data_IF_236608024511
#
_entry.id   IF_236608024511
#
_cell.length_a   1.000
_cell.length_b   1.000
_cell.length_c   1.000
_cell.angle_alpha   90.00
_cell.angle_beta   90.00
_cell.angle_gamma   90.00
#
_symmetry.space_group_name_H-M   'P 1'
#
loop_
_entity.id
_entity.type
_entity.pdbx_description
1 polymer ?
#
# COMPACT_ATOMS: atom_id res chain seq x y z
N UNK A 1 -8.59 62.26 -25.32
CA UNK A 1 -9.96 61.64 -25.36
C UNK A 1 -9.76 60.31 -25.33
N UNK A 2 -9.68 59.50 -26.49
CA UNK A 2 -9.54 58.54 -26.80
C UNK A 2 -8.85 57.59 -26.16
N UNK A 3 -7.88 57.67 -25.54
CA UNK A 3 -7.19 56.62 -24.41
C UNK A 3 -7.45 56.63 -22.96
N UNK A 4 -8.27 57.66 -22.72
CA UNK A 4 -9.24 57.70 -21.63
C UNK A 4 -10.79 56.76 -21.76
N UNK A 5 -11.04 56.57 -22.89
CA UNK A 5 -12.72 55.94 -23.65
C UNK A 5 -11.96 54.23 -23.45
N UNK A 6 -11.01 54.51 -23.94
CA UNK A 6 -10.39 52.24 -23.81
C UNK A 6 -10.32 52.21 -22.73
N UNK A 7 -9.75 53.12 -21.78
CA UNK A 7 -9.60 52.84 -20.04
C UNK A 7 -11.00 52.28 -19.57
N UNK A 8 -11.86 53.01 -19.78
CA UNK A 8 -13.49 53.00 -19.56
C UNK A 8 -14.33 51.64 -19.61
N UNK A 9 -14.07 51.50 -21.41
CA UNK A 9 -14.53 50.40 -21.50
C UNK A 9 -13.81 49.01 -21.10
N UNK A 10 -12.28 49.31 -21.00
CA UNK A 10 -11.92 47.76 -20.33
C UNK A 10 -12.06 47.62 -19.08
N UNK A 11 -12.46 48.43 -18.08
CA UNK A 11 -12.88 48.70 -16.73
C UNK A 11 -14.32 48.12 -16.59
N UNK A 12 -15.08 48.47 -17.29
CA UNK A 12 -16.36 48.24 -17.61
C UNK A 12 -16.23 46.63 -17.70
N UNK A 13 -16.19 46.15 -18.41
CA UNK A 13 -15.79 44.63 -19.03
C UNK A 13 -15.45 43.57 -18.19
N UNK A 14 -14.35 44.45 -17.05
CA UNK A 14 -13.33 43.40 -15.78
C UNK A 14 -15.05 42.95 -14.91
N UNK A 15 -15.98 43.69 -14.23
CA UNK A 15 -17.21 43.95 -13.92
C UNK A 15 -18.19 43.19 -14.20
N UNK A 16 -18.03 42.05 -15.32
CA UNK A 16 -19.06 40.53 -15.56
C UNK A 16 -18.44 39.43 -15.53
N UNK A 17 -17.27 39.56 -14.83
CA UNK A 17 -16.09 37.84 -14.69
C UNK A 17 -17.26 38.05 -13.02
N UNK A 18 -18.02 37.83 -12.52
CA UNK A 18 -18.40 37.41 -11.37
C UNK A 18 -18.99 36.16 -11.99
N UNK A 19 -18.18 35.16 -11.50
CA UNK A 19 -18.36 33.53 -12.21
C UNK A 19 -19.34 33.29 -10.32
N UNK A 20 -20.38 33.59 -11.07
CA UNK A 20 -21.19 32.35 -10.04
C UNK A 20 -21.25 30.94 -10.06
N UNK A 21 -20.00 30.37 -9.67
CA UNK A 21 -19.69 28.91 -9.31
C UNK A 21 -21.00 29.08 -8.47
N UNK A 22 -22.26 27.73 -9.04
CA UNK A 22 -22.65 27.13 -8.38
C UNK A 22 -22.25 25.53 -7.26
N UNK A 23 -22.25 26.32 -6.61
CA UNK A 23 -22.20 25.11 -5.36
C UNK A 23 -22.55 23.85 -5.48
N UNK A 24 -22.63 22.84 -5.80
CA UNK A 24 -23.52 21.50 -6.24
C UNK A 24 -22.90 20.86 -4.62
N UNK A 25 -23.79 21.24 -3.90
CA UNK A 25 -24.16 20.82 -2.48
C UNK A 25 -24.87 19.52 -2.68
N UNK A 26 -24.28 18.65 -3.42
CA UNK A 26 -24.54 17.00 -3.63
C UNK A 26 -24.55 16.59 -2.47
N UNK A 27 -25.46 16.27 -1.46
CA UNK A 27 -26.18 15.63 -0.36
C UNK A 27 -25.75 14.13 -0.53
N UNK A 28 -25.07 13.70 -0.36
CA UNK A 28 -24.50 12.20 -0.69
C UNK A 28 -24.86 11.52 0.82
N UNK A 29 -26.26 10.47 0.27
CA UNK A 29 -26.45 9.94 1.57
C UNK A 29 -25.54 8.91 2.15
N UNK A 30 -25.12 9.57 3.11
CA UNK A 30 -24.03 9.26 4.17
C UNK A 30 -24.84 7.32 4.23
N UNK A 31 -23.48 6.47 4.14
CA UNK A 31 -24.14 5.20 4.29
C UNK A 31 -23.80 4.82 5.49
N UNK A 32 -23.79 3.56 6.24
CA UNK A 32 -24.15 3.02 7.88
C UNK A 32 -22.47 2.82 7.87
N UNK A 33 -22.31 3.09 8.78
CA UNK A 33 -20.72 3.82 9.80
C UNK A 33 -20.44 2.22 9.61
N UNK A 34 -19.72 1.63 9.41
CA UNK A 34 -18.71 0.13 9.04
C UNK A 34 -17.69 -0.11 9.89
N UNK A 35 -17.00 -1.05 10.18
CA UNK A 35 -15.72 -1.42 10.64
C UNK A 35 -14.91 -1.62 9.57
N UNK A 36 -13.95 -0.63 10.02
CA UNK A 36 -12.36 -1.00 9.10
C UNK A 36 -11.39 -1.66 9.45
N UNK A 37 -10.64 -2.08 8.71
CA UNK A 37 -9.64 -3.47 9.24
C UNK A 37 -8.38 -3.40 8.34
N UNK A 38 -7.28 -2.37 9.07
CA UNK A 38 -6.32 -2.61 8.59
C UNK A 38 -5.03 -3.70 9.39
N UNK A 39 -5.01 -4.66 8.64
CA UNK A 39 -4.47 -5.63 9.00
C UNK A 39 -3.42 -6.77 8.34
N UNK A 40 -2.14 -6.25 8.15
CA UNK A 40 -1.02 -6.77 7.30
C UNK A 40 0.23 -7.76 8.93
N UNK A 41 -0.01 -8.71 8.64
CA UNK A 41 1.15 -9.62 9.37
C UNK A 41 1.78 -10.28 8.99
N UNK A 42 3.19 -10.00 9.52
CA UNK A 42 4.24 -10.86 9.01
C UNK A 42 4.90 -11.94 9.36
N UNK A 43 6.26 -12.40 8.75
CA UNK A 43 7.28 -13.47 9.68
C UNK A 43 8.16 -12.76 10.40
N UNK A 44 8.17 -11.62 10.45
CA UNK A 44 9.01 -10.39 11.06
C UNK A 44 9.19 -10.20 12.44
N UNK A 45 10.46 -10.56 13.10
CA UNK A 45 10.06 -10.70 14.52
C UNK A 45 9.61 -9.30 15.45
N UNK A 46 9.39 -9.15 16.25
CA UNK A 46 8.56 -8.06 17.25
C UNK A 46 7.18 -8.30 17.69
N UNK A 47 6.54 -7.14 18.01
CA UNK A 47 5.48 -6.93 18.18
C UNK A 47 4.12 -6.67 16.67
N UNK A 48 3.17 -7.45 16.27
CA UNK A 48 2.60 -7.12 14.93
C UNK A 48 1.09 -6.46 15.70
N UNK A 49 0.62 -6.16 14.71
CA UNK A 49 -0.70 -4.74 14.60
C UNK A 49 -1.72 -4.79 14.11
N UNK A 50 -2.94 -4.87 14.44
CA UNK A 50 -4.41 -5.14 13.51
C UNK A 50 -4.90 -3.78 14.02
N UNK A 51 -5.16 -2.77 13.20
CA UNK A 51 -5.94 -1.09 13.17
C UNK A 51 -7.12 -1.21 13.27
N UNK A 52 -8.12 -1.53 13.94
CA UNK A 52 -9.35 -0.99 13.73
C UNK A 52 -10.41 0.29 13.87
N UNK A 53 -11.00 0.58 13.20
CA UNK A 53 -11.39 2.14 13.06
C UNK A 53 -13.10 1.75 12.45
N UNK A 54 -13.67 2.83 12.63
CA UNK A 54 -14.92 3.10 12.10
C UNK A 54 -14.83 4.15 10.67
N UNK A 55 -16.12 3.73 9.65
CA UNK A 55 -15.82 4.50 8.69
C UNK A 55 -16.31 5.99 8.79
N UNK A 56 -16.13 7.13 8.34
CA UNK A 56 -16.75 8.55 8.86
C UNK A 56 -17.59 8.68 7.20
N UNK A 57 -18.09 9.94 6.90
CA UNK A 57 -18.87 10.13 6.21
C UNK A 57 -17.75 10.79 5.17
N UNK A 58 -18.33 10.17 4.12
CA UNK A 58 -17.58 10.91 2.59
C UNK A 58 -16.72 12.39 2.69
N UNK A 59 -17.84 13.70 3.44
CA UNK A 59 -17.25 14.67 3.61
C UNK A 59 -16.12 14.84 4.75
N UNK A 60 -16.48 13.80 5.65
CA UNK A 60 -15.51 14.18 6.84
C UNK A 60 -14.14 13.87 6.82
N UNK A 61 -13.30 15.02 6.68
CA UNK A 61 -11.86 14.75 6.72
C UNK A 61 -11.31 14.71 8.38
N UNK A 62 -12.21 14.23 9.58
CA UNK A 62 -11.91 14.18 10.93
C UNK A 62 -11.27 12.67 11.17
N UNK A 63 -10.41 12.39 11.98
CA UNK A 63 -9.59 11.03 12.02
C UNK A 63 -10.56 10.29 12.34
N UNK A 64 -10.60 9.17 11.52
CA UNK A 64 -11.64 7.51 11.85
C UNK A 64 -11.88 7.17 13.22
N UNK A 65 -12.87 7.25 13.53
CA UNK A 65 -13.10 6.80 14.92
C UNK A 65 -12.23 5.63 15.31
N UNK A 66 -11.51 5.39 16.61
CA UNK A 66 -11.03 4.40 16.53
C UNK A 66 -12.23 3.15 16.87
N UNK A 67 -12.45 1.78 16.88
CA UNK A 67 -13.20 0.92 16.64
C UNK A 67 -12.25 -0.01 18.11
N UNK A 68 -12.71 0.39 19.52
CA UNK A 68 -12.23 0.26 20.95
C UNK A 68 -12.78 -1.09 21.52
N UNK A 69 -12.83 -1.57 22.33
CA UNK A 69 -13.93 -2.79 23.07
C UNK A 69 -14.10 -4.02 22.12
N UNK A 70 -13.06 -4.36 20.82
CA UNK A 70 -13.24 -5.43 20.52
C UNK A 70 -12.51 -6.75 20.87
N UNK A 71 -13.23 -7.85 20.49
CA UNK A 71 -12.14 -9.00 20.75
C UNK A 71 -11.43 -9.20 19.39
N UNK A 72 -10.48 -9.10 19.32
CA UNK A 72 -9.07 -9.42 17.83
C UNK A 72 -8.26 -10.92 18.36
N UNK A 73 -8.34 -11.70 17.40
CA UNK A 73 -7.87 -13.45 17.46
C UNK A 73 -7.21 -13.74 16.20
N UNK A 74 -6.52 -14.05 15.89
CA UNK A 74 -5.95 -14.71 15.28
C UNK A 74 -5.63 -16.39 15.44
N UNK A 75 -6.20 -17.09 14.40
CA UNK A 75 -5.24 -18.56 14.48
C UNK A 75 -4.86 -19.09 13.45
N UNK A 76 -3.77 -19.53 13.36
CA UNK A 76 -3.33 -21.07 12.33
C UNK A 76 -3.87 -22.26 11.97
N UNK A 77 -3.56 -22.75 11.10
CA UNK A 77 -3.87 -23.86 10.83
C UNK A 77 -3.19 -24.89 11.69
N UNK A 78 -2.32 -24.63 12.40
CA UNK A 78 -1.67 -25.51 13.27
C UNK A 78 -2.66 -25.68 14.88
N UNK A 79 -3.19 -25.01 14.98
CA UNK A 79 -4.56 -24.56 16.10
C UNK A 79 -3.61 -23.48 16.88
N UNK A 80 -2.97 -23.48 17.05
CA UNK A 80 -2.54 -21.75 17.30
C UNK A 80 -3.21 -20.69 17.82
N UNK A 81 -3.63 -19.93 18.52
CA UNK A 81 -4.22 -18.96 18.68
C UNK A 81 -3.05 -17.49 19.06
N UNK A 82 -3.12 -16.21 18.50
CA UNK A 82 -2.50 -15.29 18.50
C UNK A 82 -3.37 -14.20 19.26
N UNK A 83 -4.01 -13.78 20.70
CA UNK A 83 -4.82 -12.89 20.73
C UNK A 83 -3.90 -11.24 20.88
N UNK A 84 -4.90 -10.57 20.34
CA UNK A 84 -4.30 -9.34 20.56
C UNK A 84 -4.94 -7.84 21.08
N UNK A 85 -4.80 -7.14 21.77
CA UNK A 85 -5.22 -6.11 22.63
C UNK A 85 -4.64 -4.43 22.14
N UNK A 86 -5.60 -4.18 22.79
CA UNK A 86 -5.95 -2.56 22.24
C UNK A 86 -5.64 -2.06 24.01
N UNK A 87 -4.09 -1.95 24.17
CA UNK A 87 -3.64 -1.19 25.54
C UNK A 87 -4.06 0.14 25.89
N UNK A 88 -4.46 0.96 24.76
CA UNK A 88 -4.19 2.20 24.70
C UNK A 88 -5.97 2.78 24.59
N UNK A 89 -6.57 2.09 23.78
CA UNK A 89 -8.21 2.34 23.55
C UNK A 89 -7.82 3.15 22.34
N UNK A 90 -6.84 2.85 21.75
CA UNK A 90 -6.91 3.77 20.59
C UNK A 90 -6.78 2.99 18.98
N UNK A 91 -7.51 1.99 19.03
CA UNK A 91 -7.76 1.04 17.84
C UNK A 91 -6.75 0.07 17.53
N UNK A 92 -5.56 0.07 17.91
CA UNK A 92 -4.27 -0.62 17.43
C UNK A 92 -4.10 -1.89 18.56
N UNK A 93 -4.93 -2.75 18.17
CA UNK A 93 -4.84 -3.98 18.54
C UNK A 93 -3.29 -4.68 18.32
N UNK A 94 -2.80 -5.20 19.25
CA UNK A 94 -1.34 -5.78 19.34
C UNK A 94 -0.86 -6.98 19.92
N UNK A 95 -0.36 -7.78 19.10
CA UNK A 95 0.22 -8.78 19.78
C UNK A 95 1.22 -8.65 20.22
N UNK A 96 1.59 -9.47 21.15
CA UNK A 96 3.33 -9.53 21.45
C UNK A 96 4.10 -10.82 21.55
N UNK A 97 4.81 -11.16 21.11
CA UNK A 97 5.62 -11.88 21.24
C UNK A 97 6.14 -12.37 22.12
N UNK A 98 6.05 -13.72 22.30
CA UNK A 98 6.50 -15.05 23.64
C UNK A 98 7.41 -15.59 22.92
N UNK A 99 8.86 -15.43 23.04
CA UNK A 99 10.38 -15.70 23.14
C UNK A 99 10.62 -15.48 21.51
N UNK A 100 11.13 -16.68 20.88
CA UNK A 100 11.30 -16.32 19.04
C UNK A 100 9.76 -16.39 18.52
N UNK A 101 8.65 -16.41 19.20
CA UNK A 101 7.59 -16.71 18.08
C UNK A 101 7.66 -15.48 17.19
N UNK A 102 7.45 -15.54 15.90
CA UNK A 102 6.99 -14.33 14.74
C UNK A 102 5.53 -14.17 14.60
N UNK A 103 4.91 -14.59 14.81
CA UNK A 103 3.73 -15.18 14.48
C UNK A 103 3.48 -16.09 13.12
N UNK A 104 4.18 -14.82 12.04
CA UNK A 104 3.67 -15.71 11.19
C UNK A 104 5.07 -16.54 10.15
N UNK A 105 4.36 -17.62 9.66
CA UNK A 105 5.23 -18.97 9.27
C UNK A 105 4.96 -19.33 7.74
N UNK A 106 5.63 -19.09 6.55
CA UNK A 106 5.37 -19.35 5.58
C UNK A 106 5.07 -20.72 5.27
N UNK A 107 3.66 -20.86 4.39
CA UNK A 107 2.53 -21.69 4.27
C UNK A 107 1.83 -22.34 5.42
N UNK A 108 1.64 -21.64 6.07
CA UNK A 108 0.17 -21.64 7.27
C UNK A 108 -0.98 -20.52 6.72
N UNK A 109 -2.21 -21.01 7.11
CA UNK A 109 -3.18 -20.75 6.23
C UNK A 109 -3.81 -19.67 8.13
N UNK A 110 -3.96 -18.02 7.97
CA UNK A 110 -4.15 -18.05 9.65
C UNK A 110 -5.90 -17.04 9.24
N UNK A 111 -6.34 -17.42 10.19
CA UNK A 111 -7.70 -16.91 10.14
C UNK A 111 -8.20 -15.73 11.44
N UNK A 112 -8.24 -14.85 10.95
CA UNK A 112 -8.49 -13.57 12.23
C UNK A 112 -9.88 -13.33 12.35
N UNK A 113 -10.65 -13.40 13.69
CA UNK A 113 -11.75 -13.23 14.10
C UNK A 113 -12.09 -11.90 14.91
N UNK A 114 -12.84 -11.08 14.79
CA UNK A 114 -13.07 -9.76 15.27
C UNK A 114 -14.30 -9.49 15.60
N UNK A 115 -14.83 -9.91 17.38
CA UNK A 115 -16.20 -9.66 17.57
C UNK A 115 -16.18 -7.75 18.28
N UNK A 116 -17.02 -6.88 17.29
CA UNK A 116 -17.32 -6.08 17.84
C UNK A 116 -18.98 -5.29 17.63
N UNK A 117 -19.17 -4.79 18.82
CA UNK A 117 -20.82 -4.42 18.56
C UNK A 117 -21.40 -5.38 18.25
N UNK A 118 -21.52 -6.41 18.78
CA UNK A 118 -22.30 -7.26 18.58
C UNK A 118 -22.40 -7.92 16.99
N UNK A 119 -21.45 -8.05 16.49
CA UNK A 119 -21.13 -9.00 14.81
C UNK A 119 -20.03 -9.50 15.59
N UNK A 120 -19.95 -10.41 14.09
CA UNK A 120 -18.47 -11.21 13.87
C UNK A 120 -17.97 -11.10 12.89
N UNK A 121 -16.90 -11.05 12.49
CA UNK A 121 -15.97 -10.77 11.33
C UNK A 121 -15.53 -11.45 11.35
N UNK A 122 -15.15 -12.55 9.98
CA UNK A 122 -13.72 -12.79 9.91
C UNK A 122 -13.10 -12.88 8.52
N UNK A 123 -11.85 -13.12 8.59
CA UNK A 123 -11.39 -13.26 7.24
C UNK A 123 -9.79 -13.75 7.18
N UNK A 124 -9.45 -14.58 6.21
CA UNK A 124 -8.58 -15.74 5.71
C UNK A 124 -7.85 -14.98 5.29
N UNK A 125 -6.23 -15.12 5.38
CA UNK A 125 -5.02 -15.18 4.73
C UNK A 125 -4.20 -16.12 4.74
N UNK A 126 -3.49 -16.85 3.39
CA UNK A 126 -2.59 -17.45 3.36
C UNK A 126 -0.86 -16.53 3.60
N UNK A 127 -0.31 -17.41 4.27
CA UNK A 127 1.37 -16.62 4.27
C UNK A 127 1.77 -17.12 2.81
N UNK A 128 2.24 -16.93 2.12
CA UNK A 128 3.29 -17.46 1.01
C UNK A 128 4.31 -16.94 0.78
N UNK A 129 4.83 -17.98 0.44
CA UNK A 129 6.13 -17.87 0.17
C UNK A 129 7.07 -16.90 -0.69
N UNK A 130 7.98 -16.07 -0.69
CA UNK A 130 8.78 -15.01 -0.74
C UNK A 130 10.23 -15.06 -1.40
N UNK A 131 10.85 -15.02 -2.80
CA UNK A 131 12.49 -15.06 -2.99
C UNK A 131 13.50 -14.18 -2.40
N UNK A 132 14.36 -14.81 -2.07
CA UNK A 132 15.41 -13.72 -1.71
C UNK A 132 15.41 -12.72 -2.53
N UNK A 133 16.03 -11.46 -1.74
CA UNK A 133 16.98 -10.34 -2.69
C UNK A 133 18.10 -10.78 -2.95
N UNK A 134 18.77 -11.04 -4.13
CA UNK A 134 19.98 -11.30 -4.03
C UNK A 134 20.95 -10.31 -4.42
N UNK A 135 20.41 -8.93 -4.81
CA UNK A 135 21.54 -7.83 -4.96
C UNK A 135 20.78 -6.29 -5.16
N UNK A 136 21.27 -4.96 -4.58
CA UNK A 136 20.94 -4.03 -4.82
C UNK A 136 22.17 -3.28 -5.30
N UNK A 137 22.10 -2.40 -6.93
CA UNK A 137 22.81 -2.26 -6.95
C UNK A 137 22.28 -0.11 -7.27
N UNK A 138 23.45 0.68 -7.60
CA UNK A 138 23.50 2.38 -7.87
C UNK A 138 23.75 2.36 -9.11
N UNK A 139 22.92 3.01 -10.14
CA UNK A 139 23.43 3.59 -11.25
C UNK A 139 23.29 5.39 -11.37
N UNK A 140 24.24 5.67 -11.87
CA UNK A 140 24.33 7.00 -11.73
C UNK A 140 23.87 7.49 -13.33
N UNK A 141 22.81 8.66 -12.69
CA UNK A 141 21.82 9.19 -13.82
C UNK A 141 21.40 10.05 -13.72
N UNK A 142 21.12 11.27 -14.75
CA UNK A 142 20.48 12.28 -14.51
C UNK A 142 18.82 12.57 -14.78
N UNK A 143 18.34 13.41 -13.79
CA UNK A 143 16.97 13.14 -13.62
C UNK A 143 16.25 13.36 -15.12
N UNK A 144 16.46 14.43 -16.10
CA UNK A 144 16.15 14.28 -17.69
C UNK A 144 17.56 13.98 -18.34
N UNK A 145 17.32 14.11 -19.75
CA UNK A 145 18.41 14.28 -20.62
C UNK A 145 19.11 15.61 -20.61
N UNK A 146 17.79 16.73 -20.17
CA UNK A 146 18.47 17.79 -19.97
C UNK A 146 19.09 18.86 -18.57
N UNK A 147 18.41 17.59 -17.53
CA UNK A 147 19.15 17.58 -16.16
C UNK A 147 20.07 18.22 -15.96
N UNK A 148 20.55 19.31 -15.07
CA UNK A 148 22.23 18.76 -14.23
C UNK A 148 21.90 18.76 -13.10
N UNK A 149 20.88 17.99 -12.65
CA UNK A 149 20.38 16.99 -11.58
C UNK A 149 21.04 15.18 -11.67
N UNK A 150 21.93 15.20 -10.80
CA UNK A 150 22.66 13.29 -10.82
C UNK A 150 22.21 13.24 -9.42
N UNK A 151 22.12 12.03 -9.98
CA UNK A 151 22.21 11.06 -8.35
C UNK A 151 22.23 9.60 -8.86
N UNK A 152 21.21 9.04 -8.37
CA UNK A 152 21.71 7.49 -8.57
C UNK A 152 20.26 6.82 -8.39
N UNK A 153 19.69 5.69 -9.81
CA UNK A 153 18.82 5.10 -9.42
C UNK A 153 19.06 3.96 -9.37
N UNK A 154 18.38 3.05 -8.37
CA UNK A 154 18.49 1.74 -7.76
C UNK A 154 17.61 0.78 -8.54
N UNK A 155 18.50 -0.26 -8.71
CA UNK A 155 17.99 -1.52 -9.29
C UNK A 155 18.10 -2.63 -8.37
N UNK A 156 17.35 -3.70 -7.54
CA UNK A 156 16.82 -4.63 -7.00
C UNK A 156 17.57 -5.81 -8.19
N UNK A 157 17.51 -7.34 -7.06
CA UNK A 157 17.79 -8.40 -8.30
C UNK A 157 16.74 -9.44 -7.14
N UNK A 158 16.00 -10.44 -7.65
CA UNK A 158 15.67 -11.48 -7.22
C UNK A 158 15.01 -12.19 -8.36
N UNK A 159 15.00 -12.87 -8.38
CA UNK A 159 14.59 -14.50 -9.15
C UNK A 159 13.00 -15.12 -8.89
N UNK A 160 12.01 -14.79 -9.46
CA UNK A 160 10.82 -15.42 -8.99
C UNK A 160 11.05 -17.47 -8.60
N UNK A 161 10.17 -17.59 -7.39
CA UNK A 161 10.39 -19.01 -7.21
C UNK A 161 9.78 -20.08 -8.47
N UNK A 162 10.14 -20.81 -8.77
CA UNK A 162 9.00 -21.81 -10.21
C UNK A 162 8.12 -22.62 -9.34
N UNK A 163 7.36 -22.59 -10.40
CA UNK A 163 6.25 -23.73 -10.43
C UNK A 163 4.49 -23.60 -9.91
N UNK A 164 4.94 -22.56 -9.31
CA UNK A 164 3.44 -21.69 -8.51
C UNK A 164 2.96 -19.93 -8.75
N UNK A 165 2.34 -19.90 -9.43
CA UNK A 165 2.06 -18.49 -9.64
C UNK A 165 1.99 -17.79 -7.85
N UNK A 166 3.05 -16.84 -8.15
CA UNK A 166 3.06 -15.96 -6.91
C UNK A 166 3.16 -14.39 -7.35
N UNK A 167 2.57 -13.71 -5.42
CA UNK A 167 2.12 -12.17 -6.10
C UNK A 167 3.25 -11.52 -5.18
N UNK A 168 3.73 -10.69 -5.15
CA UNK A 168 4.54 -10.17 -4.26
C UNK A 168 4.17 -8.39 -4.34
N UNK A 169 4.60 -7.99 -3.00
CA UNK A 169 4.58 -6.33 -3.25
C UNK A 169 5.92 -5.87 -3.02
N UNK A 170 6.18 -4.74 -3.45
CA UNK A 170 7.91 -4.12 -2.89
C UNK A 170 7.81 -3.06 -2.67
N UNK A 171 8.31 -2.88 -1.39
CA UNK A 171 8.24 -1.73 -0.17
C UNK A 171 9.97 -1.35 -0.54
N UNK A 172 9.94 0.05 -0.16
CA UNK A 172 11.34 0.56 -0.11
C UNK A 172 11.13 1.37 0.89
N UNK A 173 12.69 2.04 1.71
CA UNK A 173 13.02 2.97 2.53
C UNK A 173 14.47 3.83 1.84
N UNK A 174 14.34 4.91 2.40
CA UNK A 174 15.53 5.79 2.18
C UNK A 174 15.63 6.47 3.70
N UNK A 175 16.66 5.75 3.80
CA UNK A 175 17.26 6.75 5.40
C UNK A 175 16.20 6.19 6.46
N UNK A 176 16.06 4.89 6.47
CA UNK A 176 14.89 4.55 7.49
C UNK A 176 13.30 4.95 7.10
N UNK A 177 13.30 6.13 6.18
CA UNK A 177 12.13 5.76 6.26
C UNK A 177 11.24 5.54 5.11
N UNK A 178 9.73 5.16 5.08
CA UNK A 178 9.05 4.43 4.34
C UNK A 178 8.66 5.38 3.26
N UNK A 179 8.87 4.79 2.02
CA UNK A 179 8.70 5.75 0.31
C UNK A 179 6.89 5.25 0.42
N UNK A 180 5.98 5.85 0.73
CA UNK A 180 4.53 5.21 0.96
C UNK A 180 3.72 6.22 -0.45
N UNK A 181 4.01 6.80 -0.82
CA UNK A 181 3.37 7.48 -1.92
C UNK A 181 2.70 6.55 -2.44
N UNK A 182 0.94 7.56 -3.03
CA UNK A 182 -0.17 6.07 -4.01
C UNK A 182 1.15 5.87 -4.78
N UNK A 183 1.99 6.56 -6.08
CA UNK A 183 2.50 6.17 -7.29
C UNK A 183 3.59 4.64 -6.42
N UNK A 184 4.00 4.80 -5.17
CA UNK A 184 5.00 3.88 -4.85
C UNK A 184 4.36 2.59 -4.11
N UNK A 185 3.03 2.23 -4.88
CA UNK A 185 2.32 0.94 -4.53
C UNK A 185 2.75 -0.31 -5.51
N UNK A 186 3.76 -0.67 -5.73
CA UNK A 186 4.47 -1.86 -6.66
C UNK A 186 3.81 -3.24 -6.30
N UNK A 187 3.22 -3.93 -7.09
CA UNK A 187 2.77 -4.91 -7.16
C UNK A 187 3.34 -5.61 -8.26
N UNK A 188 3.30 -7.23 -7.84
CA UNK A 188 4.19 -7.88 -9.17
C UNK A 188 3.42 -9.71 -9.34
N UNK A 189 3.56 -9.91 -10.25
CA UNK A 189 3.05 -11.21 -10.36
C UNK A 189 4.02 -12.18 -11.30
N UNK A 190 4.87 -13.20 -10.42
CA UNK A 190 5.84 -13.83 -10.87
C UNK A 190 7.55 -12.85 -11.25
N UNK A 191 7.07 -12.15 -10.51
CA UNK A 191 8.06 -10.94 -10.94
C UNK A 191 7.71 -10.40 -12.10
N UNK A 192 6.95 -10.11 -12.83
CA UNK A 192 6.45 -9.53 -14.24
C UNK A 192 5.48 -8.32 -13.57
N UNK A 193 4.62 -8.18 -14.81
CA UNK A 193 3.18 -7.59 -14.31
C UNK A 193 2.08 -8.32 -14.59
N UNK A 194 0.69 -8.15 -14.35
CA UNK A 194 -0.01 -8.56 -14.40
C UNK A 194 -0.43 -9.48 -16.02
N UNK A 195 -0.34 -10.73 -15.90
CA UNK A 195 -0.78 -11.16 -16.71
C UNK A 195 -1.60 -13.17 -16.89
N UNK A 196 -2.23 -12.72 -17.69
CA UNK A 196 -2.88 -14.29 -18.01
C UNK A 196 -2.50 -15.07 -18.25
N UNK A 197 -0.89 -15.11 -18.18
CA UNK A 197 -0.35 -16.33 -18.45
C UNK A 197 1.09 -16.01 -17.77
N UNK A 198 1.77 -16.73 -17.15
CA UNK A 198 2.63 -16.90 -16.11
C UNK A 198 4.08 -17.11 -17.01
N UNK A 199 4.40 -15.93 -17.86
CA UNK A 199 5.72 -16.02 -18.31
C UNK A 199 6.72 -15.79 -17.80
N UNK A 200 6.82 -15.52 -16.79
CA UNK A 200 8.12 -14.74 -15.85
C UNK A 200 8.03 -16.09 -15.02
N UNK A 201 7.48 -16.50 -14.87
CA UNK A 201 7.82 -18.14 -13.64
C UNK A 201 8.91 -18.84 -13.46
N UNK A 202 9.75 -18.36 -12.50
CA UNK A 202 11.31 -18.88 -12.03
C UNK A 202 12.19 -17.73 -12.53
N UNK A 203 11.96 -16.61 -13.21
CA UNK A 203 12.84 -15.61 -14.01
C UNK A 203 12.98 -14.53 -12.87
N UNK A 204 14.24 -13.87 -13.41
CA UNK A 204 14.97 -12.39 -12.70
C UNK A 204 13.37 -11.51 -13.55
N UNK A 205 12.82 -10.98 -12.04
CA UNK A 205 11.74 -10.18 -12.26
C UNK A 205 12.39 -8.90 -13.45
N UNK A 206 11.42 -8.39 -13.81
CA UNK A 206 11.77 -7.78 -14.84
C UNK A 206 11.85 -6.17 -14.43
N UNK A 207 12.71 -5.55 -15.62
CA UNK A 207 13.55 -4.27 -15.27
C UNK A 207 12.86 -3.34 -14.84
N UNK A 208 11.61 -2.80 -15.20
CA UNK A 208 10.14 -1.83 -14.50
C UNK A 208 10.39 -2.56 -13.52
N UNK A 209 9.61 -3.70 -12.48
CA UNK A 209 9.75 -3.86 -11.38
C UNK A 209 11.23 -3.78 -10.53
N UNK A 210 11.90 -4.08 -10.81
CA UNK A 210 13.84 -3.97 -10.01
C UNK A 210 13.78 -2.80 -10.17
N UNK A 211 13.66 -1.63 -10.72
CA UNK A 211 13.57 0.03 -11.20
C UNK A 211 12.72 0.17 -10.24
N UNK A 212 11.24 -0.04 -9.78
CA UNK A 212 10.45 0.62 -9.26
C UNK A 212 10.68 1.35 -7.73
N UNK A 213 12.00 1.11 -7.15
CA UNK A 213 12.31 1.50 -6.03
C UNK A 213 13.18 3.30 -5.71
N UNK A 214 12.83 3.76 -6.38
CA UNK A 214 13.00 5.18 -6.06
C UNK A 214 12.38 6.24 -7.57
N UNK A 215 11.48 5.91 -8.94
CA UNK A 215 10.81 6.01 -9.85
C UNK A 215 11.17 7.74 -10.11
N UNK A 216 10.74 8.39 -9.45
CA UNK A 216 9.95 9.53 -9.34
C UNK A 216 11.30 10.70 -8.71
N UNK A 217 12.71 9.91 -8.22
CA UNK A 217 13.40 10.67 -7.53
C UNK A 217 14.98 10.15 -7.67
N UNK A 218 16.03 10.90 -7.33
CA UNK A 218 17.62 9.78 -7.20
C UNK A 218 18.05 10.07 -5.79
N UNK A 219 18.80 8.79 -5.82
CA UNK A 219 19.35 9.07 -4.31
C UNK A 219 20.31 9.57 -4.38
N UNK A 220 21.18 9.55 -3.04
CA UNK A 220 22.53 10.55 -3.30
C UNK A 220 23.29 9.74 -2.90
N UNK A 221 24.29 10.26 -2.64
CA UNK A 221 25.96 9.47 -2.45
C UNK A 221 25.71 9.03 -0.79
N UNK A 222 26.07 8.18 -0.25
CA UNK A 222 25.74 7.62 1.37
C UNK A 222 24.45 7.42 1.82
N UNK A 223 23.14 7.41 1.03
CA UNK A 223 21.82 7.63 1.45
C UNK A 223 21.66 5.61 1.41
N UNK A 224 20.78 5.30 2.87
CA UNK A 224 21.46 3.78 2.82
C UNK A 224 19.50 3.64 2.58
N UNK A 225 19.40 2.42 1.18
CA UNK A 225 18.43 2.02 0.61
C UNK A 225 17.78 0.64 0.97
N UNK A 226 17.00 0.27 1.47
CA UNK A 226 16.25 -1.08 1.96
C UNK A 226 15.19 -1.22 1.01
N UNK A 227 15.04 -2.45 0.37
CA UNK A 227 13.67 -2.88 -0.51
C UNK A 227 13.31 -4.12 0.56
N UNK A 228 12.32 -4.32 0.74
CA UNK A 228 11.58 -5.28 0.74
C UNK A 228 10.57 -5.98 0.04
N UNK A 229 10.77 -7.33 -0.06
CA UNK A 229 9.60 -7.70 -0.89
C UNK A 229 8.52 -8.75 0.13
N UNK A 230 7.39 -8.78 -0.30
CA UNK A 230 6.19 -8.82 0.31
C UNK A 230 5.54 -10.04 -0.42
N UNK A 231 5.21 -11.61 0.07
CA UNK A 231 4.07 -12.20 -0.50
C UNK A 231 3.00 -11.62 0.15
N UNK A 232 2.16 -11.90 -1.36
CA UNK A 232 0.91 -11.61 -1.36
C UNK A 232 -0.04 -12.80 -1.92
N UNK A 233 -1.57 -12.92 -1.30
CA UNK A 233 -2.24 -13.66 -1.79
C UNK A 233 -3.11 -13.29 -3.10
N UNK A 234 -3.20 -13.91 -4.21
CA UNK A 234 -4.24 -13.23 -5.36
C UNK A 234 -5.20 -12.13 -5.33
N UNK A 235 -6.07 -12.60 -3.92
CA UNK A 235 -7.20 -11.31 -3.28
C UNK A 235 -6.17 -10.11 -2.96
N UNK A 236 -5.04 -10.14 -2.38
CA UNK A 236 -4.49 -9.19 -1.29
C UNK A 236 -3.84 -8.68 -2.60
N UNK A 237 -3.43 -9.20 -3.55
CA UNK A 237 -2.56 -8.49 -4.61
C UNK A 237 -3.72 -7.77 -5.64
N UNK A 238 -5.10 -8.03 -6.00
CA UNK A 238 -6.07 -7.60 -6.22
C UNK A 238 -6.45 -6.34 -5.99
N UNK A 239 -6.28 -6.00 -4.19
CA UNK A 239 -6.80 -5.26 -3.27
C UNK A 239 -6.20 -4.20 -3.42
N UNK A 240 -4.67 -4.58 -3.44
CA UNK A 240 -3.37 -3.45 -3.83
C UNK A 240 -3.33 -2.64 -5.42
N UNK A 241 -4.06 -3.48 -6.28
CA UNK A 241 -4.21 -2.67 -7.34
C UNK A 241 -5.28 -1.93 -7.38
N UNK A 242 -6.27 -2.29 -7.15
CA UNK A 242 -8.11 -1.72 -6.67
C UNK A 242 -7.28 -0.32 -5.76
N UNK A 243 -6.89 -0.58 -5.06
CA UNK A 243 -6.19 0.88 -3.62
C UNK A 243 -5.69 1.68 -4.82
N UNK A 244 -4.60 0.90 -5.28
CA UNK A 244 -3.84 2.15 -5.81
C UNK A 244 -4.75 2.83 -7.09
N UNK A 245 -5.28 1.91 -7.80
CA UNK A 245 -6.51 2.71 -8.52
C UNK A 245 -7.12 3.96 -8.12
N UNK A 246 -7.85 3.40 -6.95
CA UNK A 246 -8.86 4.38 -6.27
C UNK A 246 -8.11 5.67 -5.67
N UNK A 247 -6.62 5.65 -5.09
CA UNK A 247 -6.15 6.68 -4.34
C UNK A 247 -5.17 7.15 -5.68
N UNK A 248 -4.95 7.28 -6.92
CA UNK A 248 -4.41 7.94 -7.69
C UNK A 248 -5.26 7.93 -8.70
N UNK A 249 -6.44 7.84 -8.73
CA UNK A 249 -7.70 8.36 -9.47
C UNK A 249 -8.26 10.14 -8.90
N UNK A 250 -7.82 10.77 -9.65
CA UNK A 250 -7.89 12.15 -9.66
C UNK A 250 -7.85 12.94 -11.29
N UNK A 251 -8.34 14.19 -11.14
CA UNK A 251 -7.73 15.27 -12.14
C UNK A 251 -9.76 15.38 -12.47
N UNK A 252 -9.80 16.02 -14.00
CA UNK A 252 -10.67 16.30 -14.71
C UNK A 252 -11.79 15.25 -15.37
N UNK A 253 -11.18 13.98 -15.08
CA UNK A 253 -11.30 12.40 -16.02
C UNK A 253 -11.50 11.54 -14.56
N UNK A 254 -11.49 11.89 -13.91
CA UNK A 254 -11.58 11.02 -12.30
C UNK A 254 -12.87 9.83 -12.58
N UNK A 255 -13.23 8.77 -12.66
CA UNK A 255 -14.35 8.18 -12.51
C UNK A 255 -14.54 8.31 -11.04
N UNK A 256 -15.86 7.91 -10.79
CA UNK A 256 -16.94 8.05 -9.15
C UNK A 256 -15.83 7.15 -8.65
N UNK A 257 -15.84 7.31 -7.24
CA UNK A 257 -15.03 6.15 -6.41
C UNK A 257 -16.06 4.93 -6.10
N UNK A 258 -15.45 3.94 -6.07
CA UNK A 258 -15.46 2.82 -6.02
C UNK A 258 -15.38 1.86 -4.76
N UNK A 259 -16.53 1.13 -4.09
CA UNK A 259 -15.14 0.11 -2.96
C UNK A 259 -14.55 -0.67 -3.69
N UNK A 260 -13.58 -1.32 -2.78
CA UNK A 260 -12.54 -2.07 -2.90
C UNK A 260 -12.92 -3.58 -2.09
N UNK A 261 -12.95 -4.50 -2.54
CA UNK A 261 -13.60 -5.38 -2.44
C UNK A 261 -12.85 -5.99 -1.25
N UNK A 262 -13.10 -6.73 -0.29
CA UNK A 262 -12.45 -6.78 1.67
C UNK A 262 -13.14 -8.71 1.21
N UNK A 263 -11.70 -9.04 2.01
CA UNK A 263 -11.47 -10.63 2.67
C UNK A 263 -12.31 -10.30 4.48
N UNK A 264 -12.76 -9.40 4.54
CA UNK A 264 -13.55 -9.67 5.99
C UNK A 264 -14.92 -9.84 5.61
N UNK A 265 -15.46 -10.50 6.10
CA UNK A 265 -16.95 -11.13 5.79
C UNK A 265 -17.48 -11.16 7.62
N UNK A 266 -18.75 -10.38 7.42
CA UNK A 266 -19.23 -10.93 8.73
C UNK A 266 -19.88 -12.49 8.59
N UNK A 267 -20.30 -13.04 9.38
CA UNK A 267 -20.62 -14.19 9.49
C UNK A 267 -22.01 -14.33 9.90
N UNK A 268 -22.74 -13.39 9.85
CA UNK A 268 -23.81 -13.29 9.94
C UNK A 268 -24.44 -12.36 8.12
N UNK A 269 -25.03 -13.39 7.17
CA UNK A 269 -25.19 -12.81 6.02
C UNK A 269 -26.02 -11.65 6.20
N UNK A 270 -26.93 -11.12 7.01
CA UNK A 270 -27.61 -9.88 7.14
C UNK A 270 -27.08 -8.90 7.98
N UNK A 271 -25.87 -9.17 9.13
CA UNK A 271 -25.05 -8.53 9.91
C UNK A 271 -24.26 -6.96 8.82
N UNK A 272 -23.76 -6.06 9.71
CA UNK A 272 -23.15 -5.40 9.06
C UNK A 272 -22.27 -5.40 8.22
N UNK A 273 -21.93 -5.06 6.95
CA UNK A 273 -20.54 -5.16 6.26
C UNK A 273 -19.18 -4.36 6.66
N UNK A 274 -18.09 -4.93 6.56
CA UNK A 274 -16.62 -4.24 6.70
C UNK A 274 -16.06 -3.84 5.68
N UNK A 275 -14.90 -2.93 5.61
CA UNK A 275 -14.19 -2.60 5.14
C UNK A 275 -12.71 -2.86 5.37
N UNK A 276 -11.61 -2.82 4.21
CA UNK A 276 -9.83 -2.76 4.20
C UNK A 276 -10.18 -4.19 4.48
N UNK A 277 -8.74 -4.57 4.57
CA UNK A 277 -8.10 -6.06 4.39
C UNK A 277 -7.19 -6.98 5.46
N UNK A 278 -7.21 -8.09 5.20
CA UNK A 278 -6.44 -9.07 6.13
C UNK A 278 -5.47 -9.86 5.28
N UNK A 279 -4.06 -9.21 5.61
CA UNK A 279 -2.60 -9.72 4.76
C UNK A 279 -2.24 -10.76 5.88
N UNK A 280 -1.31 -11.73 5.57
CA UNK A 280 -0.16 -12.15 6.27
C UNK A 280 0.76 -12.42 4.64
N UNK A 281 2.12 -12.01 5.17
CA UNK A 281 3.30 -12.09 4.42
C UNK A 281 4.56 -12.33 4.72
N UNK A 282 4.83 -13.19 4.41
CA UNK A 282 6.21 -13.40 4.12
C UNK A 282 7.09 -12.14 4.02
N UNK A 283 8.57 -11.98 3.94
CA UNK A 283 9.05 -10.42 3.96
C UNK A 283 10.52 -11.00 3.96
N UNK A 284 11.23 -10.82 2.60
CA UNK A 284 12.59 -10.26 2.68
C UNK A 284 12.64 -9.38 2.10
N UNK A 285 14.06 -9.36 3.15
CA UNK A 285 14.44 -7.40 2.45
C UNK A 285 16.43 -7.34 2.29
N UNK A 286 16.26 -6.52 1.22
CA UNK A 286 18.22 -6.14 1.44
C UNK A 286 18.27 -4.82 1.11
N UNK A 287 19.33 -4.50 2.44
CA UNK A 287 19.88 -2.77 2.14
C UNK A 287 21.46 -2.77 1.94
N UNK A 288 21.12 -1.79 1.03
CA UNK A 288 23.18 -1.07 0.54
C UNK A 288 22.88 0.09 0.79
N UNK A 289 24.30 1.07 0.82
CA UNK A 289 24.47 2.61 1.00
C UNK A 289 24.68 2.60 -0.39
N UNK A 290 23.98 4.18 -0.68
CA UNK A 290 25.10 4.51 -2.39
C UNK A 290 26.61 4.38 -2.14
N UNK A 291 27.41 3.70 -2.60
CA UNK A 291 28.34 3.58 -2.43
C UNK A 291 29.40 3.23 -3.37
N UNK A 292 30.85 2.87 -3.63
CA UNK A 292 31.08 3.01 -4.78
C UNK A 292 31.38 1.39 -5.12
N UNK A 293 31.17 0.56 -3.50
CA UNK A 293 31.29 -0.73 -4.08
C UNK A 293 29.83 -1.59 -4.49
N UNK A 294 28.68 -0.46 -4.63
CA UNK A 294 27.58 -1.05 -4.93
C UNK A 294 26.94 0.18 -6.01
N UNK A 295 27.81 0.86 -6.53
CA UNK A 295 27.65 1.49 -8.05
C UNK A 295 28.11 1.02 -8.97
N UNK A 296 27.39 0.70 -10.15
CA UNK A 296 27.55 -0.20 -11.25
C UNK A 296 27.34 0.88 -12.25
N UNK A 297 28.43 0.78 -13.33
CA UNK A 297 28.25 1.99 -14.39
C UNK A 297 27.91 0.89 -15.41
N UNK A 298 26.95 1.78 -16.41
CA UNK A 298 25.66 0.97 -17.23
C UNK A 298 25.78 2.27 -18.39
N UNK A 299 26.51 1.65 -19.27
CA UNK A 299 26.31 2.41 -20.99
C UNK A 299 24.92 1.88 -21.55
N UNK A 300 23.76 2.87 -21.18
CA UNK A 300 22.30 2.33 -21.74
C UNK A 300 22.60 3.82 -22.64
#
# INVERSE_FOLDING_TARGET
MTRLSILFALLGTIVLLDSCTTVIDAKLNTGPTQLSVDASLTDQPGPQTIRLTQTAAYFDNSTPPAATSATVNVIDDAGKTYKFLDPDNDGYYVWQPTGNDTLGHIGRTYQLTIGFQGETYRAVSKMNRVPSIDSLIFVKRKRSPFSKIEGYRAEFYAMDIPNQTDYYRVRFFQNGQLQNKPGNIVTSQDGGFRSGTSVTDGLMFIAPIRRSINIDSLYNMNDVVKVELQSLTSEAFDFWQQFRTQITNGGLFATPPANIPTNIINTNASGRTAVGFFITSAVRSRTATVNQANIRVRED
#
